data_IF_181535029068
#
_entry.id   IF_181535029068
#
_cell.length_a   1.000
_cell.length_b   1.000
_cell.length_c   1.000
_cell.angle_alpha   90.00
_cell.angle_beta   90.00
_cell.angle_gamma   90.00
#
_symmetry.space_group_name_H-M   'P 1'
#
loop_
_entity.id
_entity.type
_entity.pdbx_description
1 polymer ?
#
# COMPACT_ATOMS: atom_id res chain seq x y z
N UNK A 1 -24.61 -3.02 43.64
CA UNK A 1 -25.41 -3.98 42.45
C UNK A 1 -25.52 -2.55 41.27
N UNK A 2 -25.66 -3.03 40.24
CA UNK A 2 -24.49 -2.24 38.86
C UNK A 2 -25.42 -2.01 37.92
N UNK A 3 -25.92 -0.17 37.70
CA UNK A 3 -26.52 -0.17 35.85
C UNK A 3 -25.60 -0.03 35.04
N UNK A 4 -25.49 -1.63 34.40
CA UNK A 4 -24.83 -1.68 33.22
C UNK A 4 -25.58 -2.61 32.28
N UNK A 5 -26.78 -2.97 32.41
CA UNK A 5 -27.37 -4.06 31.59
C UNK A 5 -28.22 -3.29 30.78
N UNK A 6 -28.43 -2.25 30.34
CA UNK A 6 -29.04 -1.43 29.23
C UNK A 6 -29.28 -1.17 27.66
N UNK A 7 -28.07 -1.62 27.29
CA UNK A 7 -28.14 -1.57 26.23
C UNK A 7 -27.49 -2.38 25.02
N UNK A 8 -28.58 -3.03 25.04
CA UNK A 8 -28.21 -4.55 23.73
C UNK A 8 -28.97 -4.61 22.24
N UNK A 9 -30.07 -3.95 22.78
CA UNK A 9 -30.80 -4.40 21.88
C UNK A 9 -31.83 -3.26 21.10
N UNK A 10 -30.98 -2.35 20.29
CA UNK A 10 -31.86 -1.29 19.40
C UNK A 10 -30.79 -1.35 18.28
N UNK A 11 -30.71 -2.06 17.14
CA UNK A 11 -30.41 -2.16 16.13
C UNK A 11 -31.07 -3.43 15.04
N UNK A 12 -31.80 -3.04 14.60
CA UNK A 12 -32.05 -3.17 13.23
C UNK A 12 -33.33 -2.22 12.94
N UNK A 13 -32.94 -1.49 11.93
CA UNK A 13 -33.95 -0.83 10.83
C UNK A 13 -35.11 -1.76 9.94
N UNK A 14 -36.36 -0.78 9.63
CA UNK A 14 -36.96 -1.48 9.06
C UNK A 14 -37.22 -1.75 7.88
N UNK A 15 -37.55 -2.86 7.36
CA UNK A 15 -37.47 -3.59 5.63
C UNK A 15 -37.97 -2.53 4.84
N UNK A 16 -38.22 -2.11 4.16
CA UNK A 16 -39.05 -1.22 2.76
C UNK A 16 -39.70 -2.06 1.79
N UNK A 17 -41.18 -1.85 2.04
CA UNK A 17 -41.75 -3.14 1.07
C UNK A 17 -41.60 -2.43 -0.46
N UNK A 18 -42.27 -3.10 -1.47
CA UNK A 18 -42.14 -2.88 -3.09
C UNK A 18 -43.13 -1.81 -3.04
N UNK A 19 -42.53 -1.01 -3.90
CA UNK A 19 -44.07 0.04 -4.84
C UNK A 19 -44.29 -0.75 -5.86
N UNK A 20 -45.69 -0.44 -6.04
CA UNK A 20 -46.79 -1.05 -7.28
C UNK A 20 -45.99 0.03 -8.48
N UNK A 21 -46.03 -0.32 -9.50
CA UNK A 21 -45.59 -0.35 -11.00
C UNK A 21 -47.11 0.25 -11.60
N UNK A 22 -47.20 1.42 -11.83
CA UNK A 22 -48.20 1.98 -12.55
C UNK A 22 -47.71 2.40 -14.10
N UNK A 23 -48.59 1.75 -14.97
CA UNK A 23 -48.66 2.08 -16.60
C UNK A 23 -48.24 3.04 -17.63
N UNK A 24 -47.66 2.59 -18.66
CA UNK A 24 -46.83 3.58 -19.37
C UNK A 24 -46.90 3.68 -20.84
N UNK A 25 -47.76 4.11 -21.54
CA UNK A 25 -48.14 4.08 -23.08
C UNK A 25 -47.23 3.76 -24.08
N UNK A 26 -47.25 2.77 -24.97
CA UNK A 26 -46.48 2.56 -26.27
C UNK A 26 -46.30 3.92 -27.05
N UNK A 27 -44.63 3.86 -27.11
CA UNK A 27 -44.10 4.72 -28.15
C UNK A 27 -43.52 4.33 -29.45
N UNK A 28 -43.41 4.55 -30.41
CA UNK A 28 -42.95 2.74 -31.52
C UNK A 28 -41.64 3.26 -31.73
N UNK A 29 -41.21 3.69 -31.42
CA UNK A 29 -39.17 3.76 -31.35
C UNK A 29 -38.52 4.22 -30.29
N UNK A 30 -37.32 2.80 -29.79
CA UNK A 30 -36.58 2.90 -29.33
C UNK A 30 -36.17 4.25 -28.27
N UNK A 31 -36.66 5.12 -27.61
CA UNK A 31 -35.56 6.15 -27.49
C UNK A 31 -34.31 5.71 -26.94
N UNK A 32 -33.51 6.37 -27.61
CA UNK A 32 -32.17 6.58 -26.77
C UNK A 32 -31.94 6.69 -25.30
N UNK A 33 -31.64 5.90 -24.62
CA UNK A 33 -31.69 6.32 -23.19
C UNK A 33 -31.28 7.33 -23.15
N UNK A 34 -32.32 8.46 -22.24
CA UNK A 34 -32.03 9.56 -22.11
C UNK A 34 -30.65 9.78 -21.38
N UNK A 35 -29.56 10.50 -21.73
CA UNK A 35 -28.69 10.83 -21.31
C UNK A 35 -28.49 11.46 -19.37
N UNK A 36 -30.02 11.19 -18.60
CA UNK A 36 -30.22 11.13 -17.57
C UNK A 36 -29.51 9.95 -17.19
N UNK A 37 -29.65 8.94 -17.73
CA UNK A 37 -29.73 7.71 -17.10
C UNK A 37 -28.63 7.15 -16.60
N UNK A 38 -27.28 7.87 -17.09
CA UNK A 38 -26.16 7.39 -17.29
C UNK A 38 -25.49 7.94 -16.11
N UNK A 39 -25.67 9.54 -15.58
CA UNK A 39 -25.12 9.83 -14.21
C UNK A 39 -24.33 9.00 -13.28
N UNK A 40 -23.85 8.63 -12.51
CA UNK A 40 -23.71 8.02 -11.34
C UNK A 40 -24.94 8.92 -10.41
N UNK A 41 -25.15 7.85 -9.13
CA UNK A 41 -26.17 8.42 -8.45
C UNK A 41 -25.94 9.46 -7.29
N UNK A 42 -24.27 9.22 -6.89
CA UNK A 42 -23.93 10.61 -6.18
C UNK A 42 -24.14 11.97 -7.40
N UNK A 43 -23.95 11.98 -8.31
CA UNK A 43 -23.88 12.98 -9.19
C UNK A 43 -25.71 13.62 -9.04
N UNK A 44 -26.40 12.62 -9.31
CA UNK A 44 -27.50 13.04 -9.62
C UNK A 44 -28.08 13.65 -8.34
N UNK A 45 -27.40 13.41 -6.91
CA UNK A 45 -28.26 13.76 -5.75
C UNK A 45 -27.44 15.38 -5.72
N UNK A 46 -26.51 15.29 -5.77
CA UNK A 46 -25.81 16.59 -6.04
C UNK A 46 -26.20 17.86 -6.99
N UNK A 47 -26.54 17.48 -7.91
CA UNK A 47 -27.15 17.93 -9.04
C UNK A 47 -28.69 18.23 -8.29
N UNK A 48 -29.55 17.43 -7.56
CA UNK A 48 -30.76 18.24 -6.80
C UNK A 48 -30.91 19.12 -5.69
N UNK A 49 -29.28 18.90 -5.18
CA UNK A 49 -29.40 19.38 -3.56
C UNK A 49 -28.72 20.56 -4.11
N UNK A 50 -27.65 20.74 -5.11
CA UNK A 50 -27.27 22.26 -5.70
C UNK A 50 -27.43 21.89 -6.96
N UNK A 51 -28.86 22.58 -7.39
CA UNK A 51 -28.52 22.97 -9.21
C UNK A 51 -27.60 23.77 -9.44
N UNK A 52 -27.40 23.93 -10.18
CA UNK A 52 -26.73 25.16 -11.09
C UNK A 52 -27.42 26.46 -10.84
N UNK A 53 -26.80 27.27 -10.70
CA UNK A 53 -27.65 28.90 -10.62
C UNK A 53 -27.65 29.41 -12.03
N UNK A 54 -29.22 29.91 -12.23
CA UNK A 54 -29.71 30.39 -13.27
C UNK A 54 -29.32 30.55 -14.11
N UNK A 55 -28.04 32.00 -14.05
CA UNK A 55 -26.89 32.14 -14.54
C UNK A 55 -26.01 31.79 -15.07
N UNK A 56 -25.64 30.58 -14.79
CA UNK A 56 -24.50 29.73 -15.54
C UNK A 56 -25.32 29.08 -16.58
N UNK A 57 -24.84 29.34 -17.57
CA UNK A 57 -25.02 29.04 -18.94
C UNK A 57 -24.89 27.53 -19.13
N UNK A 58 -26.06 26.54 -19.94
CA UNK A 58 -25.78 25.38 -19.80
C UNK A 58 -24.18 25.34 -20.44
N UNK A 59 -24.16 23.99 -20.57
CA UNK A 59 -22.52 24.03 -21.38
C UNK A 59 -22.64 23.82 -22.90
N UNK A 60 -21.90 24.25 -23.49
CA UNK A 60 -22.32 24.46 -24.79
C UNK A 60 -22.65 22.98 -25.55
N UNK A 61 -22.09 22.31 -25.17
CA UNK A 61 -22.52 20.79 -25.69
C UNK A 61 -23.71 20.39 -25.09
N UNK A 62 -23.86 21.01 -24.26
CA UNK A 62 -25.52 20.45 -23.68
C UNK A 62 -26.95 21.40 -24.33
N UNK A 63 -26.90 22.29 -24.76
CA UNK A 63 -27.36 23.32 -25.61
C UNK A 63 -28.04 22.82 -26.84
N UNK A 64 -28.95 22.14 -26.68
CA UNK A 64 -29.60 21.74 -27.86
C UNK A 64 -30.24 22.53 -29.04
N UNK A 65 -30.04 24.27 -29.03
CA UNK A 65 -30.41 25.28 -29.54
C UNK A 65 -29.18 25.21 -30.27
N UNK A 66 -27.79 24.82 -30.11
CA UNK A 66 -26.62 24.86 -30.87
C UNK A 66 -26.44 23.88 -31.92
N UNK A 67 -27.35 23.39 -31.79
CA UNK A 67 -27.07 21.92 -33.04
C UNK A 67 -28.36 22.24 -33.81
N UNK A 68 -29.08 22.91 -33.48
CA UNK A 68 -30.22 23.40 -34.57
C UNK A 68 -30.18 24.49 -35.59
N UNK A 69 -30.61 24.26 -36.56
CA UNK A 69 -29.85 24.99 -37.63
C UNK A 69 -30.52 26.38 -38.19
N UNK A 70 -31.44 26.61 -37.55
CA UNK A 70 -32.77 27.80 -37.29
C UNK A 70 -32.11 29.05 -36.48
N UNK A 71 -31.32 27.89 -35.01
CA UNK A 71 -31.40 29.35 -34.39
C UNK A 71 -30.13 29.86 -34.59
N UNK A 72 -30.20 31.30 -34.81
CA UNK A 72 -28.90 32.11 -34.79
C UNK A 72 -27.53 32.15 -33.71
N UNK A 73 -28.19 31.21 -32.63
CA UNK A 73 -26.46 31.38 -31.37
C UNK A 73 -25.96 30.86 -31.98
N UNK A 74 -24.52 32.18 -32.05
CA UNK A 74 -23.01 31.57 -31.80
C UNK A 74 -22.55 31.04 -30.96
N UNK A 75 -21.43 30.00 -31.33
CA UNK A 75 -20.90 29.61 -30.28
C UNK A 75 -19.79 30.85 -29.55
N UNK A 76 -19.13 30.00 -28.27
CA UNK A 76 -18.34 30.53 -27.43
C UNK A 76 -17.16 31.05 -28.04
N UNK A 77 -16.42 32.01 -27.94
CA UNK A 77 -15.04 32.31 -28.39
C UNK A 77 -13.89 31.29 -28.94
N UNK A 78 -14.31 30.55 -27.33
CA UNK A 78 -13.13 29.21 -27.54
C UNK A 78 -13.49 28.44 -28.44
N UNK A 79 -14.48 28.02 -28.34
CA UNK A 79 -15.43 26.65 -29.21
C UNK A 79 -15.14 27.64 -31.03
N UNK A 80 -15.45 28.46 -31.28
CA UNK A 80 -15.54 28.94 -32.26
C UNK A 80 -14.09 29.44 -33.22
N UNK A 81 -12.69 29.29 -32.29
CA UNK A 81 -11.32 29.37 -32.51
C UNK A 81 -11.04 28.17 -32.92
N UNK A 82 -11.26 27.26 -32.16
CA UNK A 82 -11.13 25.58 -32.11
C UNK A 82 -11.59 25.42 -33.68
N UNK A 83 -13.08 25.62 -34.22
CA UNK A 83 -13.98 25.21 -35.55
C UNK A 83 -13.46 25.86 -36.43
N UNK A 84 -13.16 27.16 -36.16
CA UNK A 84 -11.92 27.66 -37.41
C UNK A 84 -10.72 26.72 -37.49
N UNK A 85 -9.79 27.03 -36.67
CA UNK A 85 -8.43 26.00 -36.50
C UNK A 85 -8.70 24.84 -37.61
N UNK A 86 -9.90 24.32 -37.11
CA UNK A 86 -10.17 22.85 -37.60
C UNK A 86 -10.59 22.77 -38.94
N UNK A 87 -11.37 23.93 -39.64
CA UNK A 87 -12.26 23.95 -40.59
C UNK A 87 -10.58 24.49 -41.73
N UNK A 88 -9.68 25.07 -41.17
CA UNK A 88 -8.81 26.04 -41.94
C UNK A 88 -7.29 25.08 -42.18
N UNK A 89 -7.29 23.81 -41.47
CA UNK A 89 -6.14 22.85 -41.47
C UNK A 89 -6.50 21.37 -42.10
N UNK A 90 -7.90 21.60 -42.80
CA UNK A 90 -8.99 20.27 -43.26
C UNK A 90 -9.31 20.25 -44.08
N UNK A 91 -9.42 19.22 -45.37
CA UNK A 91 -10.42 18.87 -46.35
C UNK A 91 -11.04 18.32 -46.14
N UNK A 92 -12.44 18.98 -46.46
CA UNK A 92 -13.85 18.00 -45.93
C UNK A 92 -14.13 17.40 -47.29
N UNK A 93 -14.13 15.92 -47.23
CA UNK A 93 -14.88 14.90 -48.18
C UNK A 93 -16.32 15.34 -48.80
N UNK A 94 -16.89 15.98 -47.97
CA UNK A 94 -18.55 16.35 -47.85
C UNK A 94 -18.71 17.97 -47.92
N UNK A 95 -18.13 18.56 -49.20
CA UNK A 95 -18.36 19.99 -49.65
C UNK A 95 -19.60 20.38 -49.67
N UNK A 96 -20.73 19.65 -49.53
CA UNK A 96 -21.89 20.02 -49.59
C UNK A 96 -22.58 20.26 -48.09
N UNK A 97 -22.28 20.02 -47.06
CA UNK A 97 -22.78 19.70 -46.09
C UNK A 97 -22.18 21.60 -45.89
N UNK A 98 -23.62 22.22 -45.27
CA UNK A 98 -24.16 23.83 -44.79
C UNK A 98 -22.64 23.64 -43.49
N UNK A 99 -22.79 24.94 -43.51
CA UNK A 99 -22.25 25.40 -41.85
C UNK A 99 -22.35 25.24 -41.20
N UNK A 100 -23.56 25.21 -40.95
CA UNK A 100 -24.32 24.60 -39.39
C UNK A 100 -23.90 22.85 -38.99
N UNK A 101 -24.50 22.20 -40.30
CA UNK A 101 -24.13 21.06 -39.88
C UNK A 101 -22.69 20.08 -40.05
N UNK A 102 -21.76 21.35 -40.08
CA UNK A 102 -19.91 21.10 -39.67
C UNK A 102 -20.14 21.27 -38.46
N UNK A 103 -20.45 22.39 -37.91
CA UNK A 103 -21.35 23.14 -36.53
C UNK A 103 -21.51 21.71 -35.32
N UNK A 104 -22.68 21.10 -36.21
CA UNK A 104 -23.11 20.23 -35.64
C UNK A 104 -22.35 19.01 -35.23
N UNK A 105 -21.23 18.57 -36.16
CA UNK A 105 -20.55 17.54 -36.04
C UNK A 105 -19.35 17.93 -34.84
N UNK A 106 -19.11 19.24 -35.46
CA UNK A 106 -17.60 19.64 -34.42
C UNK A 106 -17.99 19.62 -33.11
N UNK A 107 -19.49 19.67 -32.67
CA UNK A 107 -20.00 19.34 -31.29
C UNK A 107 -20.20 18.40 -30.94
N UNK A 108 -20.80 17.09 -31.95
CA UNK A 108 -20.80 15.68 -31.71
C UNK A 108 -19.27 15.14 -31.26
N UNK A 109 -18.52 15.39 -32.20
CA UNK A 109 -17.16 14.60 -32.24
C UNK A 109 -16.63 15.19 -31.02
N UNK A 110 -16.31 16.67 -30.67
CA UNK A 110 -15.81 17.25 -29.38
C UNK A 110 -16.88 16.56 -27.62
N UNK A 111 -17.70 16.33 -28.13
CA UNK A 111 -18.53 15.55 -26.79
C UNK A 111 -18.08 14.38 -26.68
N UNK A 112 -18.15 13.18 -28.39
CA UNK A 112 -17.68 12.27 -27.82
C UNK A 112 -16.06 11.77 -27.33
N UNK A 113 -15.45 13.26 -28.09
CA UNK A 113 -13.98 13.06 -27.10
C UNK A 113 -13.88 13.46 -25.82
N UNK A 114 -14.60 14.08 -25.43
CA UNK A 114 -14.76 14.28 -23.69
C UNK A 114 -15.40 12.80 -23.05
N UNK A 115 -16.10 11.99 -23.80
CA UNK A 115 -16.40 10.94 -22.97
C UNK A 115 -15.62 9.97 -23.35
N UNK A 116 -14.76 9.99 -24.02
CA UNK A 116 -13.60 8.95 -23.97
C UNK A 116 -12.55 9.26 -23.27
N UNK A 117 -11.98 10.80 -23.44
CA UNK A 117 -10.60 11.18 -22.74
C UNK A 117 -11.45 10.73 -20.93
N UNK A 118 -12.44 10.30 -20.52
CA UNK A 118 -12.68 9.83 -19.08
C UNK A 118 -13.09 8.56 -18.80
N UNK A 119 -12.69 7.81 -19.76
CA UNK A 119 -12.58 5.92 -19.65
C UNK A 119 -11.61 5.97 -20.27
N UNK A 120 -10.40 5.23 -19.94
CA UNK A 120 -10.02 4.55 -20.92
C UNK A 120 -9.43 4.18 -21.82
N UNK A 121 -9.22 5.11 -22.73
CA UNK A 121 -8.69 4.87 -23.94
C UNK A 121 -7.77 4.18 -24.76
N UNK A 122 -7.68 2.88 -25.45
CA UNK A 122 -6.69 2.04 -25.82
C UNK A 122 -5.80 2.64 -26.84
N UNK A 123 -4.98 2.42 -26.77
CA UNK A 123 -3.56 2.98 -27.17
C UNK A 123 -3.91 3.78 -28.66
N UNK A 124 -3.46 4.90 -29.34
CA UNK A 124 -3.26 5.36 -30.08
C UNK A 124 -3.16 7.13 -30.05
N UNK A 125 -2.28 7.84 -30.13
CA UNK A 125 -2.24 8.97 -30.04
C UNK A 125 -2.76 10.10 -31.49
N UNK A 126 -4.02 9.19 -32.09
CA UNK A 126 -4.80 10.52 -32.49
C UNK A 126 -4.72 12.15 -31.86
N UNK A 127 -4.62 13.25 -32.28
CA UNK A 127 -4.85 14.10 -31.68
C UNK A 127 -6.40 14.29 -31.44
N UNK A 128 -6.57 15.17 -30.60
CA UNK A 128 -8.31 15.94 -30.47
C UNK A 128 -8.76 16.00 -31.92
N UNK A 129 -7.80 17.00 -32.71
CA UNK A 129 -8.47 17.06 -34.21
C UNK A 129 -8.43 16.32 -35.02
N UNK A 130 -7.43 15.17 -35.05
CA UNK A 130 -7.58 14.01 -35.72
C UNK A 130 -8.97 12.92 -35.53
N UNK A 131 -9.53 12.95 -34.48
CA UNK A 131 -10.49 12.79 -33.84
C UNK A 131 -11.61 13.17 -34.47
N UNK A 132 -11.35 14.51 -34.09
CA UNK A 132 -12.91 15.43 -34.16
C UNK A 132 -13.00 15.33 -35.92
N UNK A 133 -11.73 15.57 -36.42
CA UNK A 133 -11.75 15.33 -38.01
C UNK A 133 -13.04 14.27 -38.75
N UNK A 134 -12.20 13.07 -38.23
CA UNK A 134 -12.64 11.61 -38.47
C UNK A 134 -14.29 11.83 -38.23
N UNK A 135 -14.62 12.44 -37.87
CA UNK A 135 -16.53 12.55 -37.45
C UNK A 135 -16.61 13.64 -38.21
N UNK A 136 -15.79 14.58 -38.85
CA UNK A 136 -16.42 15.53 -39.50
C UNK A 136 -16.58 15.16 -40.83
N UNK A 137 -15.87 13.97 -41.27
CA UNK A 137 -15.22 13.41 -42.55
C UNK A 137 -14.40 14.14 -43.33
N UNK A 138 -13.44 14.61 -42.42
CA UNK A 138 -12.03 15.36 -42.67
C UNK A 138 -11.09 14.85 -42.96
N UNK A 139 -10.04 14.78 -43.65
CA UNK A 139 -8.89 14.89 -43.82
C UNK A 139 -8.09 16.32 -43.27
N UNK A 140 -6.81 16.07 -42.94
CA UNK A 140 -5.66 17.22 -42.72
C UNK A 140 -5.50 16.72 -43.89
N UNK A 141 -5.25 18.50 -44.36
CA UNK A 141 -4.15 19.40 -45.46
C UNK A 141 -2.80 18.27 -44.96
N UNK A 142 -2.28 17.55 -45.86
CA UNK A 142 -0.52 17.56 -45.67
C UNK A 142 -0.15 19.02 -45.99
N UNK A 143 0.12 19.71 -45.62
CA UNK A 143 1.15 20.62 -45.62
C UNK A 143 2.31 20.03 -45.56
N UNK A 144 3.09 19.80 -47.03
CA UNK A 144 4.23 19.71 -46.81
C UNK A 144 5.39 19.95 -45.69
N UNK A 145 6.10 19.21 -45.15
CA UNK A 145 6.89 19.53 -43.87
C UNK A 145 7.86 20.08 -44.74
N UNK A 146 8.16 21.39 -45.14
CA UNK A 146 8.93 22.64 -45.41
C UNK A 146 8.54 23.64 -44.63
N UNK A 147 10.44 23.46 -43.48
CA UNK A 147 10.66 24.84 -42.73
C UNK A 147 9.92 24.69 -41.54
N UNK A 148 10.51 23.84 -40.37
CA UNK A 148 10.80 24.16 -39.11
C UNK A 148 12.10 23.32 -38.73
N UNK A 149 13.21 23.19 -39.19
CA UNK A 149 14.33 23.01 -38.67
C UNK A 149 14.50 22.55 -37.45
N UNK A 150 14.03 21.37 -36.92
CA UNK A 150 14.28 20.86 -35.46
C UNK A 150 15.82 20.48 -35.15
N UNK A 151 15.84 21.64 -34.25
CA UNK A 151 17.59 21.84 -34.13
C UNK A 151 18.11 20.30 -33.18
N UNK A 152 18.52 19.34 -33.88
CA UNK A 152 18.57 18.35 -33.18
C UNK A 152 19.76 17.74 -33.83
N UNK A 153 19.98 18.16 -35.19
CA UNK A 153 21.46 17.42 -35.68
C UNK A 153 22.81 18.20 -35.55
N UNK A 154 23.13 18.46 -33.59
CA UNK A 154 24.50 18.62 -33.54
C UNK A 154 24.93 17.75 -32.40
N UNK A 155 25.49 16.32 -32.39
CA UNK A 155 26.26 15.60 -31.57
C UNK A 155 26.48 14.20 -32.74
N UNK A 156 27.02 13.72 -32.80
CA UNK A 156 27.39 12.17 -32.22
C UNK A 156 27.92 11.64 -33.59
N UNK A 157 29.63 11.95 -34.05
CA UNK A 157 29.74 11.36 -35.53
C UNK A 157 31.16 10.11 -34.57
N UNK A 158 31.12 9.38 -34.49
CA UNK A 158 31.68 8.35 -34.16
C UNK A 158 31.36 6.70 -33.44
N UNK A 159 31.01 6.19 -34.68
CA UNK A 159 31.17 4.67 -34.37
C UNK A 159 30.13 3.11 -35.21
N UNK A 160 30.76 3.57 -36.26
CA UNK A 160 30.36 2.32 -37.57
C UNK A 160 30.69 1.05 -37.22
N UNK A 161 30.03 0.31 -36.21
CA UNK A 161 30.07 -1.10 -35.42
C UNK A 161 28.50 -1.47 -36.19
N UNK A 162 28.62 -2.44 -37.35
CA UNK A 162 27.53 -3.51 -37.35
C UNK A 162 27.18 -4.20 -36.59
N UNK A 163 25.91 -3.56 -35.65
CA UNK A 163 25.29 -4.62 -34.84
C UNK A 163 23.88 -5.27 -35.01
N UNK A 164 24.20 -6.59 -34.92
CA UNK A 164 23.11 -7.49 -35.22
C UNK A 164 21.72 -6.50 -34.94
N UNK A 165 20.48 -6.40 -35.64
CA UNK A 165 19.25 -5.79 -35.15
C UNK A 165 18.92 -6.63 -33.30
N UNK A 166 19.47 -6.04 -32.32
CA UNK A 166 19.18 -6.46 -31.07
C UNK A 166 17.40 -6.04 -31.32
N UNK A 167 16.73 -7.18 -30.23
CA UNK A 167 15.37 -7.51 -30.24
C UNK A 167 15.35 -6.11 -29.17
N UNK A 168 15.07 -5.02 -29.36
CA UNK A 168 14.52 -3.80 -27.94
C UNK A 168 13.63 -4.78 -27.34
N UNK A 169 13.53 -5.40 -26.21
CA UNK A 169 12.58 -5.60 -25.85
C UNK A 169 11.30 -4.19 -25.45
N UNK A 170 10.21 -4.76 -26.10
CA UNK A 170 8.94 -3.32 -25.66
C UNK A 170 8.82 -3.19 -24.75
N UNK A 171 9.32 -3.54 -23.15
CA UNK A 171 9.14 -3.40 -22.18
C UNK A 171 10.17 -2.33 -21.60
N UNK A 172 11.28 -2.22 -22.37
CA UNK A 172 12.26 -1.16 -22.12
C UNK A 172 12.34 0.08 -23.06
N UNK A 173 11.41 0.17 -24.02
CA UNK A 173 11.18 1.31 -24.69
C UNK A 173 10.64 2.10 -23.71
N UNK A 174 11.46 3.83 -23.52
CA UNK A 174 11.16 4.52 -22.62
C UNK A 174 10.10 5.24 -23.31
N UNK A 175 8.65 4.98 -22.60
CA UNK A 175 7.41 5.65 -23.49
C UNK A 175 7.35 7.01 -22.49
N UNK A 176 7.95 8.11 -22.15
CA UNK A 176 7.81 9.12 -21.43
C UNK A 176 8.24 10.10 -21.57
N UNK A 177 8.37 11.05 -21.01
CA UNK A 177 9.08 12.66 -21.12
C UNK A 177 10.56 12.37 -19.69
N UNK A 178 11.16 12.98 -20.47
CA UNK A 178 13.16 12.63 -19.62
C UNK A 178 12.83 13.04 -18.54
N UNK A 179 12.80 13.36 -17.47
CA UNK A 179 13.12 13.91 -16.12
C UNK A 179 15.03 13.30 -15.82
N UNK A 180 15.76 14.73 -16.31
CA UNK A 180 17.31 14.49 -16.06
C UNK A 180 17.68 14.56 -14.35
N UNK A 181 16.43 15.18 -13.75
CA UNK A 181 17.04 15.11 -12.33
C UNK A 181 16.03 15.50 -11.51
N UNK A 182 15.70 13.83 -11.09
CA UNK A 182 14.26 13.69 -10.23
C UNK A 182 14.80 14.36 -8.92
N UNK A 183 14.02 14.72 -8.17
CA UNK A 183 13.86 15.21 -6.74
C UNK A 183 12.74 14.62 -6.60
N UNK A 184 12.72 12.67 -6.24
CA UNK A 184 12.06 12.05 -5.68
C UNK A 184 12.92 11.53 -4.75
N UNK A 185 12.01 10.87 -3.30
CA UNK A 185 12.66 10.07 -2.65
C UNK A 185 11.82 8.70 -2.01
N UNK A 186 12.68 7.60 -2.37
CA UNK A 186 11.54 6.30 -2.35
C UNK A 186 12.46 5.95 -1.08
N UNK A 187 11.65 5.10 -0.10
CA UNK A 187 11.84 4.24 0.99
C UNK A 187 12.16 2.59 0.70
N UNK A 188 12.78 1.58 0.78
CA UNK A 188 13.02 0.22 0.87
C UNK A 188 12.19 0.30 2.21
N UNK A 189 11.07 -0.52 2.35
CA UNK A 189 10.61 -1.50 3.83
C UNK A 189 10.81 -2.57 3.57
N UNK A 190 10.71 -2.91 4.94
CA UNK A 190 10.72 -4.48 5.53
C UNK A 190 9.61 -4.72 5.40
N UNK A 191 9.13 -5.82 4.48
CA UNK A 191 7.58 -6.80 3.78
C UNK A 191 7.03 -7.19 4.96
N UNK A 192 5.69 -6.81 5.42
CA UNK A 192 5.49 -7.71 6.44
C UNK A 192 4.85 -8.88 6.02
N UNK A 193 5.33 -10.02 6.88
CA UNK A 193 5.28 -11.26 6.65
C UNK A 193 4.48 -11.74 7.69
N UNK A 194 3.03 -12.50 7.91
CA UNK A 194 1.95 -12.76 8.72
C UNK A 194 2.85 -14.02 9.61
N UNK A 195 2.70 -13.73 10.74
CA UNK A 195 2.92 -15.25 11.77
C UNK A 195 2.92 -16.58 11.13
N UNK A 196 3.59 -17.45 10.76
CA UNK A 196 3.66 -18.79 10.28
C UNK A 196 3.80 -19.07 8.74
N UNK A 197 4.54 -17.55 8.29
CA UNK A 197 3.88 -17.83 7.02
C UNK A 197 5.83 -17.45 6.44
N UNK A 198 6.63 -18.08 5.45
CA UNK A 198 7.65 -18.03 4.96
C UNK A 198 7.85 -16.58 4.47
N UNK A 199 8.85 -16.18 4.76
CA UNK A 199 9.28 -14.79 3.61
C UNK A 199 9.79 -14.46 2.43
N UNK A 200 8.46 -13.75 1.18
CA UNK A 200 8.87 -14.15 0.24
C UNK A 200 9.86 -12.97 -0.63
N UNK A 201 11.59 -13.26 -0.95
CA UNK A 201 12.35 -13.06 -1.53
C UNK A 201 12.13 -11.94 -2.60
N UNK A 202 11.22 -12.75 -3.44
CA UNK A 202 10.88 -12.12 -5.32
C UNK A 202 10.09 -10.91 -4.71
N UNK A 203 9.86 -10.34 -3.19
CA UNK A 203 8.47 -9.27 -3.42
C UNK A 203 9.64 -7.81 -2.51
N UNK A 204 9.54 -6.97 -3.14
CA UNK A 204 10.22 -5.49 -2.09
C UNK A 204 8.82 -4.45 -1.70
N UNK A 205 9.02 -4.08 -1.10
CA UNK A 205 7.92 -3.05 -0.20
C UNK A 205 8.81 -1.94 -0.33
N UNK A 206 7.87 -0.63 -1.46
CA UNK A 206 8.69 0.94 -1.05
C UNK A 206 7.85 1.82 -0.49
N UNK A 207 8.04 2.77 -0.15
CA UNK A 207 7.37 4.05 0.20
C UNK A 207 7.67 4.84 -0.88
N UNK A 208 6.38 5.31 -1.66
CA UNK A 208 6.71 6.18 -2.83
C UNK A 208 6.24 7.36 -2.48
N UNK A 209 6.27 8.61 -3.10
CA UNK A 209 5.38 9.84 -3.18
C UNK A 209 3.62 9.67 -4.03
N UNK A 210 2.80 10.01 -3.10
CA UNK A 210 1.61 9.79 -4.09
C UNK A 210 1.54 10.36 -5.35
N UNK A 211 2.39 11.29 -5.52
CA UNK A 211 2.17 11.41 -7.23
C UNK A 211 3.14 10.59 -7.99
N UNK A 212 3.45 9.73 -7.84
CA UNK A 212 4.46 8.82 -8.38
C UNK A 212 3.08 7.54 -8.82
N UNK A 213 3.77 7.62 -10.36
CA UNK A 213 3.07 6.78 -10.83
C UNK A 213 3.58 4.94 -11.14
N UNK A 214 3.31 4.08 -11.61
CA UNK A 214 3.88 2.59 -11.32
C UNK A 214 4.73 2.79 -12.38
N UNK A 215 4.89 3.10 -13.85
CA UNK A 215 5.25 3.08 -14.85
C UNK A 215 6.74 4.03 -14.26
N UNK A 216 7.00 5.68 -13.74
CA UNK A 216 7.64 6.37 -13.09
C UNK A 216 8.42 5.22 -12.28
N UNK A 217 7.88 4.75 -11.94
CA UNK A 217 8.83 3.55 -10.38
C UNK A 217 9.71 2.72 -11.35
N UNK A 218 8.97 2.10 -12.21
CA UNK A 218 9.26 0.89 -12.94
C UNK A 218 10.35 1.29 -13.49
N UNK A 219 10.63 2.79 -14.38
CA UNK A 219 11.70 3.10 -14.79
C UNK A 219 12.56 3.82 -14.36
N UNK A 220 12.23 4.29 -13.06
CA UNK A 220 13.34 4.29 -12.43
C UNK A 220 14.11 3.59 -11.55
N UNK A 221 13.95 2.53 -11.02
CA UNK A 221 14.12 1.27 -10.13
C UNK A 221 15.22 0.46 -11.40
N UNK A 222 14.90 0.70 -12.94
CA UNK A 222 15.74 0.23 -13.93
C UNK A 222 16.61 0.77 -14.29
N UNK A 223 16.66 2.07 -14.35
CA UNK A 223 17.69 3.16 -14.94
C UNK A 223 18.66 3.57 -13.67
N UNK A 224 17.83 3.71 -12.69
CA UNK A 224 19.16 4.47 -11.59
C UNK A 224 19.81 3.41 -10.45
N UNK A 225 19.02 2.34 -10.52
CA UNK A 225 19.34 0.57 -9.23
C UNK A 225 19.52 -0.30 -10.45
N UNK A 226 19.21 -0.13 -11.70
CA UNK A 226 19.13 -1.75 -12.36
C UNK A 226 18.61 -3.11 -12.38
N UNK A 227 17.76 -2.45 -11.14
CA UNK A 227 16.57 -3.40 -10.82
C UNK A 227 15.65 -3.76 -11.85
N UNK A 228 15.67 -5.29 -12.58
CA UNK A 228 14.43 -5.44 -13.13
C UNK A 228 13.43 -5.96 -12.42
N UNK A 229 12.08 -5.65 -12.57
CA UNK A 229 10.63 -6.08 -12.05
C UNK A 229 9.77 -6.25 -12.90
N UNK A 230 9.40 -7.25 -12.58
CA UNK A 230 8.19 -8.29 -12.72
C UNK A 230 6.50 -7.43 -12.72
N UNK A 231 6.19 -7.25 -11.56
CA UNK A 231 4.74 -6.42 -11.54
C UNK A 231 4.80 -5.23 -10.86
N UNK A 232 4.27 -4.33 -10.39
CA UNK A 232 4.25 -3.49 -9.34
C UNK A 232 2.39 -3.16 -9.17
N UNK A 233 2.09 -3.67 -8.05
CA UNK A 233 1.24 -3.07 -7.19
C UNK A 233 1.30 -1.98 -5.81
N UNK A 234 0.36 -0.89 -6.29
CA UNK A 234 0.02 -0.02 -5.56
C UNK A 234 -0.85 0.27 -4.77
N UNK A 235 -1.30 0.97 -3.38
CA UNK A 235 -1.32 1.34 -2.43
C UNK A 235 -1.60 2.82 -2.16
N UNK A 236 -2.67 3.62 -1.83
CA UNK A 236 -2.60 4.61 -1.18
C UNK A 236 -2.75 4.55 0.21
N UNK A 237 -1.64 5.15 0.99
CA UNK A 237 -1.84 4.87 2.45
C UNK A 237 -2.29 6.42 3.05
N UNK A 238 -3.75 6.73 3.55
CA UNK A 238 -4.20 8.04 3.81
C UNK A 238 -3.93 7.80 5.62
N UNK A 239 -3.39 8.95 5.78
CA UNK A 239 -2.87 8.79 7.64
C UNK A 239 -4.51 9.07 8.11
N UNK A 240 -4.55 8.86 9.66
CA UNK A 240 -5.42 8.37 10.27
C UNK A 240 -6.24 10.12 10.60
N UNK A 241 -7.52 10.37 10.32
CA UNK A 241 -8.26 11.03 11.18
C UNK A 241 -8.43 10.94 12.55
N UNK A 242 -8.16 12.21 13.63
CA UNK A 242 -8.39 12.83 14.88
C UNK A 242 -8.76 13.72 14.86
N UNK A 243 -9.29 14.06 16.58
CA UNK A 243 -9.39 15.51 16.63
C UNK A 243 -8.91 15.46 17.69
N UNK A 244 -8.46 17.37 17.69
CA UNK A 244 -7.69 18.07 18.62
C UNK A 244 -8.74 18.21 19.83
N UNK A 245 -7.52 18.29 20.67
CA UNK A 245 -8.07 18.99 22.12
C UNK A 245 -9.49 19.80 22.14
N UNK A 246 -9.17 20.79 20.99
CA UNK A 246 -10.38 21.79 20.61
C UNK A 246 -11.46 21.55 20.46
N UNK A 247 -11.84 19.92 19.52
CA UNK A 247 -12.53 19.59 19.08
C UNK A 247 -12.79 19.65 17.30
N UNK A 248 -11.58 20.08 16.68
CA UNK A 248 -11.16 20.43 15.50
C UNK A 248 -10.91 18.90 15.01
N UNK A 249 -10.97 18.58 14.04
CA UNK A 249 -10.90 17.07 13.04
C UNK A 249 -9.61 17.60 11.93
N UNK A 250 -8.28 16.95 12.38
CA UNK A 250 -6.96 17.20 12.35
C UNK A 250 -6.69 15.56 11.84
N UNK A 251 -5.92 15.51 10.93
CA UNK A 251 -4.94 14.16 9.95
C UNK A 251 -3.94 14.07 11.31
N UNK A 252 -4.20 12.93 12.12
CA UNK A 252 -2.65 13.16 13.03
C UNK A 252 -1.45 12.50 12.54
N UNK A 253 -0.53 13.09 12.72
CA UNK A 253 0.80 13.07 12.18
C UNK A 253 0.74 14.18 11.31
N UNK A 254 0.48 15.10 10.50
CA UNK A 254 0.33 16.06 9.57
C UNK A 254 0.17 15.13 8.27
N UNK A 255 0.81 15.62 7.14
CA UNK A 255 0.67 15.57 5.85
C UNK A 255 1.76 14.79 5.59
N UNK A 256 2.78 14.20 5.64
CA UNK A 256 4.12 13.45 6.13
C UNK A 256 3.11 12.07 6.39
N UNK A 257 2.31 11.59 6.65
CA UNK A 257 1.62 10.48 6.70
C UNK A 257 0.58 9.87 6.08
N UNK A 258 0.58 10.70 4.88
CA UNK A 258 -0.05 10.49 3.74
C UNK A 258 1.39 9.74 2.63
N UNK A 259 1.09 8.29 2.16
CA UNK A 259 2.07 7.76 1.29
C UNK A 259 1.54 6.66 0.31
N UNK A 260 2.04 6.40 -0.68
CA UNK A 260 1.83 5.37 -1.32
C UNK A 260 2.56 4.39 -1.02
N UNK A 261 1.94 2.88 -1.33
CA UNK A 261 3.15 1.68 -0.89
C UNK A 261 3.18 1.21 -2.10
N UNK A 262 4.28 0.87 -2.59
CA UNK A 262 4.55 0.19 -3.86
C UNK A 262 4.88 -1.32 -3.53
N UNK A 263 4.19 -2.66 -3.72
CA UNK A 263 4.70 -3.64 -3.90
C UNK A 263 5.26 -4.13 -5.09
N UNK A 264 6.61 -4.67 -5.28
CA UNK A 264 7.23 -5.03 -6.46
C UNK A 264 8.15 -6.06 -6.61
N UNK A 265 6.97 -6.99 -7.76
CA UNK A 265 8.11 -8.21 -7.92
C UNK A 265 9.37 -8.23 -8.56
N UNK A 266 10.11 -8.97 -7.74
CA UNK A 266 11.48 -8.84 -8.73
C UNK A 266 12.02 -9.50 -9.18
N UNK A 267 12.71 -9.86 -10.21
CA UNK A 267 13.42 -10.79 -11.06
C UNK A 267 14.17 -11.66 -10.20
N UNK A 268 15.33 -10.95 -9.34
CA UNK A 268 16.30 -11.58 -8.45
C UNK A 268 15.79 -11.78 -7.04
N UNK A 269 15.81 -12.87 -6.63
CA UNK A 269 15.28 -12.56 -4.78
C UNK A 269 16.37 -11.84 -3.95
N UNK A 270 15.83 -11.29 -2.98
CA UNK A 270 15.93 -10.22 -2.02
C UNK A 270 15.93 -10.70 -0.80
N UNK A 271 17.01 -10.63 0.04
CA UNK A 271 17.15 -11.40 1.52
C UNK A 271 17.53 -9.36 2.18
N UNK A 272 16.98 -8.89 3.58
CA UNK A 272 17.35 -8.55 4.38
C UNK A 272 18.86 -8.69 4.51
N UNK A 273 20.15 -7.62 5.40
CA UNK A 273 21.16 -8.27 5.85
C UNK A 273 20.93 -8.68 7.16
N UNK A 274 19.82 -7.92 7.61
CA UNK A 274 19.36 -9.16 9.06
C UNK A 274 18.45 -10.30 9.28
N UNK A 275 18.24 -10.58 7.92
CA UNK A 275 17.31 -12.09 7.97
C UNK A 275 18.52 -12.64 8.25
N UNK A 276 17.75 -13.79 9.37
CA UNK A 276 18.17 -14.82 10.10
C UNK A 276 17.93 -16.30 9.30
N UNK A 277 16.90 -16.41 8.87
CA UNK A 277 16.71 -17.69 8.08
C UNK A 277 18.00 -17.58 7.08
N UNK A 278 18.50 -16.76 6.42
CA UNK A 278 18.96 -16.41 4.93
C UNK A 278 20.46 -17.02 6.11
N UNK A 279 20.45 -16.27 6.60
CA UNK A 279 21.92 -16.28 7.26
C UNK A 279 22.13 -17.95 7.73
N UNK A 280 21.28 -18.61 8.24
CA UNK A 280 21.37 -20.08 8.71
C UNK A 280 21.68 -20.79 7.28
N UNK A 281 20.61 -20.29 6.09
CA UNK A 281 21.01 -20.88 4.59
C UNK A 281 22.43 -21.23 3.94
N UNK A 282 23.37 -20.19 4.80
CA UNK A 282 24.43 -19.30 4.02
C UNK A 282 25.33 -20.25 4.68
N UNK A 283 25.18 -20.13 5.93
CA UNK A 283 26.04 -21.22 6.82
C UNK A 283 25.66 -22.57 6.55
N UNK A 284 24.56 -23.16 6.41
CA UNK A 284 24.69 -24.20 5.82
C UNK A 284 24.99 -24.67 4.27
N UNK A 285 24.95 -23.96 3.67
CA UNK A 285 25.67 -24.30 2.77
C UNK A 285 27.28 -24.00 2.28
N UNK A 286 27.46 -23.08 3.05
CA UNK A 286 29.18 -23.32 3.34
C UNK A 286 29.68 -24.24 4.13
N UNK A 287 28.87 -24.82 5.04
CA UNK A 287 29.37 -26.47 5.49
C UNK A 287 29.26 -25.61 7.20
N UNK A 288 29.39 -24.79 7.66
CA UNK A 288 29.30 -23.85 8.91
C UNK A 288 28.28 -23.90 9.75
N UNK A 289 26.94 -24.87 9.24
CA UNK A 289 25.61 -25.05 10.31
C UNK A 289 25.25 -23.64 10.81
N UNK A 290 24.92 -23.63 11.84
CA UNK A 290 23.70 -22.79 12.53
C UNK A 290 24.85 -21.56 13.11
N UNK A 291 26.46 -21.89 12.98
CA UNK A 291 27.40 -20.94 13.44
C UNK A 291 27.45 -19.65 13.02
N UNK A 292 26.77 -19.24 11.79
CA UNK A 292 27.24 -17.22 11.45
C UNK A 292 25.83 -17.14 12.21
N UNK A 293 24.75 -17.88 12.33
CA UNK A 293 23.42 -17.09 12.79
C UNK A 293 23.56 -16.75 14.60
N UNK A 294 24.46 -17.52 15.17
CA UNK A 294 24.52 -17.77 16.57
C UNK A 294 25.62 -16.75 16.92
N UNK A 295 26.85 -16.12 16.06
CA UNK A 295 27.46 -15.63 16.14
C UNK A 295 27.29 -13.93 15.86
N UNK A 296 26.12 -13.59 14.91
CA UNK A 296 25.14 -12.45 14.67
C UNK A 296 24.65 -12.56 16.10
N UNK A 297 23.75 -13.16 16.68
CA UNK A 297 22.91 -12.78 17.66
C UNK A 297 24.12 -12.59 19.02
N UNK A 298 25.22 -13.67 18.94
CA UNK A 298 26.03 -13.13 20.13
C UNK A 298 26.81 -11.64 20.21
N UNK A 299 26.97 -11.51 18.73
CA UNK A 299 27.46 -10.03 18.40
C UNK A 299 26.15 -8.59 18.74
N UNK A 300 25.18 -8.92 18.67
CA UNK A 300 24.49 -8.11 19.08
C UNK A 300 23.99 -8.07 20.22
N UNK A 301 23.82 -9.42 20.81
CA UNK A 301 24.32 -8.95 22.59
C UNK A 301 25.07 -8.18 23.60
N UNK A 302 26.09 -8.79 22.95
CA UNK A 302 27.58 -7.79 22.82
C UNK A 302 27.29 -6.37 23.18
N UNK A 303 26.96 -5.92 21.52
CA UNK A 303 26.57 -4.40 21.27
C UNK A 303 25.69 -3.87 21.78
N UNK A 304 24.68 -4.21 21.87
CA UNK A 304 23.41 -3.63 22.54
C UNK A 304 22.77 -4.10 23.64
N UNK A 305 22.96 -4.98 24.12
CA UNK A 305 22.82 -5.89 25.46
C UNK A 305 21.03 -6.12 25.35
N UNK A 306 20.82 -6.92 24.39
CA UNK A 306 19.09 -6.85 23.76
C UNK A 306 18.36 -7.69 24.88
N UNK A 307 19.34 -8.75 25.91
CA UNK A 307 18.30 -9.48 26.91
C UNK A 307 18.27 -8.38 27.89
N UNK A 308 19.03 -8.12 28.63
CA UNK A 308 19.73 -6.95 29.10
C UNK A 308 18.18 -5.66 29.17
N UNK A 309 17.98 -5.20 27.79
CA UNK A 309 16.90 -4.36 27.54
C UNK A 309 15.31 -4.73 27.63
N UNK A 310 15.34 -6.41 27.23
CA UNK A 310 14.07 -6.83 27.23
C UNK A 310 13.49 -7.18 28.91
N UNK A 311 14.43 -7.51 29.52
CA UNK A 311 14.30 -7.82 30.92
C UNK A 311 13.74 -6.84 31.49
N UNK A 312 14.46 -5.25 31.22
CA UNK A 312 14.32 -4.10 32.03
C UNK A 312 13.24 -3.41 31.51
N UNK A 313 12.40 -4.04 30.14
CA UNK A 313 11.09 -3.44 29.08
C UNK A 313 9.88 -4.55 29.83
N UNK A 314 10.42 -5.73 29.76
CA UNK A 314 9.69 -7.00 30.86
C UNK A 314 9.28 -5.94 32.59
N UNK A 315 10.27 -6.00 33.26
CA UNK A 315 10.37 -5.20 34.55
C UNK A 315 9.53 -4.01 34.38
N UNK A 316 9.79 -3.15 33.68
CA UNK A 316 9.33 -1.79 33.80
C UNK A 316 7.50 -1.81 33.13
N UNK A 317 7.10 -2.79 32.19
CA UNK A 317 6.06 -3.24 31.93
C UNK A 317 5.24 -3.88 33.05
N UNK A 318 5.90 -4.44 33.79
CA UNK A 318 5.29 -5.33 34.87
C UNK A 318 4.93 -4.58 36.11
N UNK A 319 5.87 -3.38 36.12
CA UNK A 319 5.37 -2.48 37.01
C UNK A 319 4.49 -1.42 36.70
N UNK A 320 4.33 -1.39 35.28
CA UNK A 320 3.15 -0.31 34.82
C UNK A 320 2.03 -1.10 35.36
N UNK A 321 1.90 -2.54 34.71
CA UNK A 321 0.13 -3.19 34.67
C UNK A 321 0.13 -3.48 35.86
N UNK A 322 0.80 -4.12 37.28
CA UNK A 322 0.50 -4.16 38.58
C UNK A 322 0.33 -2.86 39.55
N UNK A 323 0.57 -1.23 39.14
CA UNK A 323 0.48 -0.31 39.49
C UNK A 323 1.76 0.29 40.51
N UNK A 324 1.67 1.31 40.72
CA UNK A 324 2.44 1.98 41.68
C UNK A 324 2.50 1.44 42.81
N UNK A 325 1.54 0.71 43.45
CA UNK A 325 0.98 -0.03 44.78
C UNK A 325 2.05 -1.31 44.80
N UNK A 326 3.39 -1.75 44.22
CA UNK A 326 3.85 -2.61 44.30
C UNK A 326 4.44 -2.75 45.94
N UNK A 327 3.94 -2.33 46.96
CA UNK A 327 3.48 -3.25 48.16
C UNK A 327 5.08 -2.94 49.04
N UNK A 328 4.55 -2.67 50.15
CA UNK A 328 5.45 -2.61 51.21
C UNK A 328 6.07 -4.07 51.59
N UNK A 329 7.21 -4.13 51.89
CA UNK A 329 8.27 -5.78 52.63
C UNK A 329 6.69 -6.03 53.71
N UNK A 330 6.05 -5.88 54.06
CA UNK A 330 4.94 -6.54 54.94
C UNK A 330 3.69 -7.03 54.51
N UNK A 331 3.51 -7.08 53.34
CA UNK A 331 2.36 -7.92 52.83
C UNK A 331 2.71 -9.01 52.24
N UNK A 332 2.16 -10.10 53.13
CA UNK A 332 1.96 -11.49 53.02
C UNK A 332 2.30 -11.94 51.25
N UNK A 333 3.32 -11.93 50.61
CA UNK A 333 3.65 -12.14 49.08
C UNK A 333 3.66 -13.89 49.58
N UNK A 334 2.63 -14.45 48.68
CA UNK A 334 2.88 -16.06 48.23
C UNK A 334 4.32 -16.21 47.66
N UNK A 335 4.81 -15.73 46.91
CA UNK A 335 6.47 -15.87 46.76
C UNK A 335 7.59 -15.68 47.93
N UNK A 336 7.16 -15.10 49.11
CA UNK A 336 7.76 -14.74 49.69
C UNK A 336 7.27 -15.98 50.78
N UNK A 337 6.11 -16.47 51.35
CA UNK A 337 5.71 -17.27 51.83
C UNK A 337 6.37 -18.73 51.36
N UNK A 338 6.36 -18.67 49.98
CA UNK A 338 6.80 -19.85 49.38
C UNK A 338 8.56 -19.96 48.94
N UNK A 339 9.00 -19.16 49.16
CA UNK A 339 10.72 -19.43 49.90
C UNK A 339 11.00 -19.78 51.03
N UNK A 340 10.09 -19.02 51.72
CA UNK A 340 10.33 -19.45 53.44
C UNK A 340 10.12 -21.00 53.88
N UNK A 341 8.65 -21.37 52.97
CA UNK A 341 8.10 -22.76 53.46
C UNK A 341 9.61 -23.51 52.88
N UNK A 342 10.32 -23.23 50.73
CA UNK A 342 11.49 -23.73 50.90
C UNK A 342 12.38 -23.95 51.62
N UNK A 343 12.66 -22.57 52.54
CA UNK A 343 13.68 -22.58 53.28
C UNK A 343 13.47 -23.71 54.66
N UNK A 344 12.14 -24.06 55.21
CA UNK A 344 12.32 -24.37 56.41
C UNK A 344 11.92 -25.67 55.71
N UNK A 345 11.79 -26.56 54.60
CA UNK A 345 12.06 -27.67 54.01
C UNK A 345 13.23 -28.09 53.72
N UNK A 346 14.22 -27.48 53.59
CA UNK A 346 15.82 -27.66 53.17
C UNK A 346 16.26 -27.54 54.35
N UNK A 347 16.12 -26.72 55.08
CA UNK A 347 16.51 -27.00 57.02
C UNK A 347 15.97 -28.16 57.85
N UNK A 348 14.85 -28.94 57.13
CA UNK A 348 14.00 -30.06 58.30
C UNK A 348 15.28 -31.44 57.37
N UNK A 349 15.00 -31.06 55.63
CA UNK A 349 15.61 -32.08 55.23
C UNK A 349 17.11 -32.65 56.16
N UNK A 350 17.99 -31.36 55.68
CA UNK A 350 19.53 -31.17 56.51
C UNK A 350 19.01 -31.67 57.81
N UNK A 351 18.67 -31.47 58.43
CA UNK A 351 18.58 -31.78 59.89
C UNK A 351 18.01 -33.52 60.14
N UNK A 352 17.16 -33.71 59.13
CA UNK A 352 16.90 -35.44 59.46
C UNK A 352 17.98 -36.19 58.44
N UNK A 353 18.79 -35.90 57.47
CA UNK A 353 20.14 -35.96 57.05
C UNK A 353 20.98 -36.33 57.96
N UNK A 354 21.22 -35.71 59.18
CA UNK A 354 22.12 -35.23 60.32
C UNK A 354 21.64 -36.07 61.28
N UNK A 355 20.89 -36.25 61.65
CA UNK A 355 20.07 -37.62 62.38
C UNK A 355 20.46 -39.10 62.10
N UNK A 356 20.03 -38.73 60.88
CA UNK A 356 19.84 -40.55 60.27
C UNK A 356 21.68 -40.60 60.22
N UNK A 357 22.82 -40.00 59.84
CA UNK A 357 24.34 -40.06 59.85
C UNK A 357 24.49 -40.50 61.19
N UNK A 358 23.85 -39.88 62.35
CA UNK A 358 24.38 -39.80 63.92
C UNK A 358 23.78 -41.44 63.98
N UNK A 359 22.92 -41.79 64.01
CA UNK A 359 22.29 -43.15 64.28
C UNK A 359 22.97 -44.08 63.55
N UNK A 360 23.37 -43.91 62.53
CA UNK A 360 24.21 -44.90 61.48
C UNK A 360 25.44 -44.90 62.38
N UNK A 361 25.92 -44.01 62.59
CA UNK A 361 27.06 -43.92 63.23
C UNK A 361 27.29 -44.38 64.43
N UNK A 362 26.07 -44.86 65.25
CA UNK A 362 25.67 -45.38 66.39
C UNK A 362 25.73 -46.71 66.30
N UNK A 363 25.12 -47.01 65.52
CA UNK A 363 24.99 -48.38 65.23
C UNK A 363 26.07 -49.24 64.59
N UNK A 364 27.37 -48.63 63.80
CA UNK A 364 28.66 -49.04 63.23
C UNK A 364 29.33 -49.16 64.52
N UNK A 365 29.31 -48.14 65.72
CA UNK A 365 30.33 -48.51 66.68
C UNK A 365 29.75 -49.72 67.88
N UNK A 366 28.02 -49.57 67.85
CA UNK A 366 27.99 -50.48 68.95
C UNK A 366 28.63 -52.25 67.90
N UNK A 367 28.35 -52.22 66.68
CA UNK A 367 28.89 -53.51 65.76
C UNK A 367 30.44 -53.31 66.40
N UNK A 368 30.94 -52.52 66.19
CA UNK A 368 32.43 -52.69 66.53
C UNK A 368 32.88 -52.86 67.68
N UNK A 369 32.08 -52.08 68.88
CA UNK A 369 32.10 -52.73 70.07
C UNK A 369 32.05 -53.86 70.81
N UNK A 370 30.98 -54.54 70.13
CA UNK A 370 30.18 -55.70 70.29
C UNK A 370 31.31 -57.02 70.37
N UNK A 371 32.19 -57.12 68.71
CA UNK A 371 33.16 -57.61 68.62
C UNK A 371 34.21 -57.30 69.81
N UNK A 372 34.66 -56.87 70.70
CA UNK A 372 35.59 -56.39 71.69
C UNK A 372 35.62 -56.82 72.91
N UNK A 373 33.97 -57.64 73.05
CA UNK A 373 33.74 -57.72 74.49
C UNK A 373 33.24 -59.42 74.62
N UNK A 374 33.60 -60.44 73.52
CA UNK A 374 33.46 -61.53 73.42
C UNK A 374 35.01 -62.68 73.05
N UNK A 375 35.73 -61.56 73.51
CA UNK A 375 37.12 -62.14 73.17
C UNK A 375 38.44 -62.09 74.38
N UNK A 376 37.55 -61.94 75.66
CA UNK A 376 38.57 -62.69 76.81
C UNK A 376 38.13 -64.12 76.87
N UNK A 377 39.55 -65.08 76.32
CA UNK A 377 39.78 -66.13 77.20
C UNK A 377 40.10 -66.24 78.26
N UNK A 378 39.28 -66.83 79.45
CA UNK A 378 39.65 -67.60 80.34
C UNK A 378 40.89 -68.30 80.62
N UNK A 379 41.88 -68.10 81.46
CA UNK A 379 43.19 -68.16 81.20
C UNK A 379 42.56 -69.12 83.05
N UNK A 380 42.85 -70.39 82.40
CA UNK A 380 42.78 -71.30 83.78
C UNK A 380 44.12 -71.55 84.29
#
# INVERSE_FOLDING_TARGET
MSRILRRAFSAFPARAGPSTSSSTSSTIFPSAPSVASTSPKAVRRRRTETPPHKTVSASPLSDSDLYDLDTNKKFHFELEKDYQSLNASAIFENEDLTESEKRSLFLKGSAEWRSRVRGYAPRGKKSRHDFILGIMGGSRIEQQQQDEPSSSELEGRAAEGEEEGEVVDPSKQIVGQRIYLPNIQIRLMRNHVPEGESYDPYIATFRIPPSMTKNDLRSYLSAVYNMEVTFIRTDNYVGTVGRLRTGEIVKKGGPNQNYKRAVVGLKEPFHYPDDVEELYAQGLKNGQGDALGLARDEWLEQQYSLNISQEMRKRAMFKYYKGARWRSRTHANLGNTMREIMKRRTEREERVTEEVQRRWSAIAQEALGGKAAEGQPQAA
#
